data_IF_684119610524
#
_entry.id   IF_684119610524
#
_cell.length_a   1.000
_cell.length_b   1.000
_cell.length_c   1.000
_cell.angle_alpha   90.00
_cell.angle_beta   90.00
_cell.angle_gamma   90.00
#
_symmetry.space_group_name_H-M   'P 1'
#
loop_
_entity.id
_entity.type
_entity.pdbx_description
1 polymer ?
#
# COMPACT_ATOMS: atom_id res chain seq x y z
N UNK A 1 -15.75 1.68 12.42
CA UNK A 1 -15.56 0.94 11.14
C UNK A 1 -13.87 0.23 11.67
N UNK A 2 -14.17 -1.51 11.73
CA UNK A 2 -12.98 -2.03 11.81
C UNK A 2 -12.13 -1.85 10.76
N UNK A 3 -10.85 -1.87 10.57
CA UNK A 3 -10.04 -1.65 9.35
C UNK A 3 -9.59 -2.76 9.22
N UNK A 4 -9.57 -3.41 7.85
CA UNK A 4 -9.47 -4.95 7.26
C UNK A 4 -7.78 -5.09 7.19
N UNK A 5 -7.18 -3.79 7.23
CA UNK A 5 -6.08 -3.93 6.83
C UNK A 5 -5.09 -3.23 7.98
N UNK A 6 -4.76 -3.55 9.07
CA UNK A 6 -4.60 -3.18 10.14
C UNK A 6 -2.93 -2.58 10.40
N UNK A 7 -2.57 -0.87 10.06
CA UNK A 7 -1.11 -0.64 10.04
C UNK A 7 -0.24 -1.34 11.27
N UNK A 8 0.76 -1.95 10.89
CA UNK A 8 1.75 -2.60 11.99
C UNK A 8 2.49 -1.88 12.49
N UNK A 9 2.79 -1.36 14.01
CA UNK A 9 3.38 -0.44 14.65
C UNK A 9 4.55 -1.04 15.22
N UNK A 10 4.41 -2.27 15.34
CA UNK A 10 6.14 -3.49 15.74
C UNK A 10 6.70 -4.11 14.94
N UNK A 11 7.68 -4.55 14.33
CA UNK A 11 8.42 -5.37 13.94
C UNK A 11 8.12 -6.61 13.79
N UNK A 12 7.39 -7.58 12.92
CA UNK A 12 7.13 -8.38 13.10
C UNK A 12 8.11 -9.51 11.83
N UNK A 13 8.81 -10.74 12.26
CA UNK A 13 9.80 -11.30 11.93
C UNK A 13 8.77 -12.46 10.45
N UNK A 14 9.88 -12.92 9.53
CA UNK A 14 9.13 -13.55 8.69
C UNK A 14 8.87 -12.80 6.96
N UNK A 15 9.63 -11.31 7.32
CA UNK A 15 9.10 -10.85 6.14
C UNK A 15 10.03 -10.40 5.06
N UNK A 16 11.36 -11.37 5.48
CA UNK A 16 12.36 -10.89 3.90
C UNK A 16 13.40 -9.80 4.64
N UNK A 17 12.82 -9.04 5.73
CA UNK A 17 13.78 -7.99 6.36
C UNK A 17 14.21 -8.27 7.54
N UNK A 18 15.10 -8.02 8.44
CA UNK A 18 15.48 -7.73 9.69
C UNK A 18 15.16 -7.05 10.43
N UNK A 19 15.51 -7.29 12.11
CA UNK A 19 15.00 -6.02 12.50
C UNK A 19 15.92 -4.32 12.74
N UNK A 20 17.21 -4.98 12.61
CA UNK A 20 18.41 -4.20 12.35
C UNK A 20 17.81 -3.07 10.97
N UNK A 21 17.11 -3.60 9.98
CA UNK A 21 16.78 -2.67 8.84
C UNK A 21 15.59 -2.21 9.39
N UNK A 22 14.30 -2.70 10.15
CA UNK A 22 13.16 -2.26 10.18
C UNK A 22 13.81 -0.61 11.28
N UNK A 23 14.86 -0.91 11.92
CA UNK A 23 14.87 -0.21 13.32
C UNK A 23 16.35 0.96 12.70
N UNK A 24 16.95 0.58 11.79
CA UNK A 24 17.30 1.64 10.61
C UNK A 24 16.66 2.97 10.04
N UNK A 25 15.46 2.90 9.91
CA UNK A 25 14.33 3.66 9.16
C UNK A 25 13.86 4.46 9.99
N UNK A 26 14.31 5.56 10.26
CA UNK A 26 13.57 6.90 10.37
C UNK A 26 12.38 7.08 9.83
N UNK A 27 11.04 7.47 10.23
CA UNK A 27 10.23 7.27 9.54
C UNK A 27 9.28 8.92 9.84
N UNK A 28 9.63 9.91 9.45
CA UNK A 28 8.78 11.32 9.97
C UNK A 28 7.50 11.14 9.30
N UNK A 29 6.21 12.06 10.36
CA UNK A 29 5.14 12.24 9.89
C UNK A 29 4.79 13.16 8.16
N UNK A 30 4.54 13.00 7.46
CA UNK A 30 4.77 13.92 6.65
C UNK A 30 3.51 14.53 6.50
N UNK A 31 4.00 16.12 6.19
CA UNK A 31 3.06 17.59 6.57
C UNK A 31 1.93 17.34 5.47
N UNK A 32 1.10 17.85 5.81
CA UNK A 32 -0.01 18.13 4.48
C UNK A 32 0.32 19.07 3.08
N UNK A 33 0.87 19.57 3.61
CA UNK A 33 1.75 20.64 2.56
C UNK A 33 2.79 19.58 1.04
N UNK A 34 3.17 18.55 2.56
CA UNK A 34 4.49 17.51 1.12
C UNK A 34 3.49 16.62 0.92
N UNK A 35 2.39 16.19 1.02
CA UNK A 35 1.59 15.19 0.58
C UNK A 35 0.67 15.73 -0.06
N UNK A 36 0.54 17.36 -0.22
CA UNK A 36 -0.62 17.99 -1.12
C UNK A 36 0.74 17.75 -2.21
N UNK A 37 1.78 17.93 -2.62
CA UNK A 37 2.92 18.35 -3.43
C UNK A 37 2.84 16.92 -4.29
N UNK A 38 3.18 16.11 -3.86
CA UNK A 38 3.12 14.26 -4.34
C UNK A 38 2.45 14.66 -5.60
N UNK A 39 2.59 13.88 -6.80
CA UNK A 39 2.49 13.54 -7.93
C UNK A 39 1.32 12.21 -7.45
N UNK A 40 0.38 12.35 -8.09
CA UNK A 40 0.09 10.54 -8.16
C UNK A 40 0.56 9.42 -9.00
N UNK A 41 0.00 8.11 -8.32
CA UNK A 41 1.63 7.33 -9.08
C UNK A 41 0.78 6.84 -10.65
N UNK A 42 -0.13 7.53 -11.06
CA UNK A 42 -0.20 6.72 -12.49
C UNK A 42 0.34 7.76 -13.46
N UNK A 43 0.43 8.81 -12.81
CA UNK A 43 1.48 10.23 -13.73
C UNK A 43 2.71 9.99 -13.94
N UNK A 44 3.39 8.97 -12.69
CA UNK A 44 4.58 9.02 -12.36
C UNK A 44 5.03 7.98 -12.98
N UNK A 45 4.39 6.63 -12.60
CA UNK A 45 4.97 5.16 -13.11
C UNK A 45 4.38 4.83 -14.55
N UNK A 46 5.05 3.96 -15.10
CA UNK A 46 4.44 3.22 -16.05
C UNK A 46 3.36 2.79 -16.26
N UNK A 47 3.08 2.68 -17.55
CA UNK A 47 1.50 2.24 -17.76
C UNK A 47 1.22 0.65 -17.55
N UNK A 48 2.45 -0.01 -17.75
CA UNK A 48 2.86 -1.67 -17.93
C UNK A 48 2.23 -1.70 -16.62
N UNK A 49 3.22 -1.39 -15.47
CA UNK A 49 3.14 -1.67 -14.22
C UNK A 49 1.61 -1.77 -13.58
N UNK A 50 0.43 -0.80 -14.23
CA UNK A 50 -1.07 -0.73 -14.10
C UNK A 50 -1.48 -1.95 -14.20
N UNK A 51 -1.42 -1.67 -15.43
CA UNK A 51 -1.45 -3.53 -16.85
C UNK A 51 -1.01 -4.44 -15.98
N UNK A 52 -0.33 -4.79 -15.51
CA UNK A 52 0.18 -5.82 -15.01
C UNK A 52 -0.17 -5.93 -13.36
N UNK A 53 -0.97 -4.89 -12.45
CA UNK A 53 -1.63 -5.31 -11.47
C UNK A 53 -2.58 -5.51 -11.73
N UNK A 54 -3.45 -5.39 -12.92
CA UNK A 54 -4.47 -5.35 -12.88
C UNK A 54 -4.85 -7.04 -13.68
N UNK A 55 -4.23 -7.63 -14.46
CA UNK A 55 -4.25 -8.90 -14.90
C UNK A 55 -4.00 -9.61 -13.74
N UNK A 56 -3.40 -9.21 -12.34
CA UNK A 56 -2.83 -10.08 -10.88
C UNK A 56 -4.31 -9.97 -10.74
N UNK A 57 -5.28 -9.12 -10.87
CA UNK A 57 -6.46 -8.87 -9.96
C UNK A 57 -7.50 -10.02 -9.76
N UNK A 58 -7.39 -11.02 -9.26
CA UNK A 58 -8.25 -11.74 -9.20
C UNK A 58 -9.91 -11.29 -9.77
N UNK A 59 -10.75 -11.49 -10.44
CA UNK A 59 -12.38 -11.49 -10.27
C UNK A 59 -12.67 -11.40 -9.01
N UNK A 60 -13.19 -10.39 -8.40
CA UNK A 60 -14.23 -9.94 -7.46
C UNK A 60 -15.19 -10.73 -7.71
N UNK A 61 -16.07 -11.67 -7.22
CA UNK A 61 -17.44 -12.41 -7.76
C UNK A 61 -18.27 -11.04 -7.05
N UNK A 62 -18.77 -10.61 -8.07
CA UNK A 62 -19.93 -9.28 -8.27
C UNK A 62 -20.78 -9.93 -6.68
N UNK A 63 -20.37 -9.37 -5.76
CA UNK A 63 -22.03 -9.24 -4.99
C UNK A 63 -23.47 -9.05 -5.25
N UNK A 64 -23.91 -9.91 -6.03
CA UNK A 64 -25.45 -9.54 -6.50
C UNK A 64 -25.88 -9.47 -5.27
N UNK A 65 -26.41 -8.22 -4.66
CA UNK A 65 -27.29 -7.89 -3.52
C UNK A 65 -28.83 -8.73 -4.14
N UNK A 66 -29.11 -9.60 -3.24
CA UNK A 66 -30.27 -10.14 -3.58
C UNK A 66 -31.44 -9.63 -2.62
N UNK A 67 -32.69 -9.06 -3.56
CA UNK A 67 -33.48 -7.84 -3.01
C UNK A 67 -34.53 -8.63 -2.43
#
# INVERSE_FOLDING_TARGET
>A
MKDRHPTLKEFQPGRGYKKADWDAVDSPELTDEELARMRPAREVLPPEFFRSLDAMRRPQAKKTKVK
#
